data_IF_069641093476
#
_entry.id   IF_069641093476
#
_cell.length_a   1.000
_cell.length_b   1.000
_cell.length_c   1.000
_cell.angle_alpha   90.00
_cell.angle_beta   90.00
_cell.angle_gamma   90.00
#
_symmetry.space_group_name_H-M   'P 1'
#
loop_
_entity.id
_entity.type
_entity.pdbx_description
1 polymer ?
#
# COMPACT_ATOMS: atom_id res chain seq x y z
N UNK A 1 -11.13 -26.70 15.74
CA UNK A 1 -10.78 -25.30 17.05
C UNK A 1 -10.74 -24.37 16.34
N UNK A 2 -11.01 -23.08 17.05
CA UNK A 2 -11.20 -22.17 16.36
C UNK A 2 -9.05 -21.37 16.22
N UNK A 3 -8.64 -21.76 15.47
CA UNK A 3 -7.36 -21.16 15.34
C UNK A 3 -7.75 -19.25 15.30
N UNK A 4 -6.91 -18.50 15.93
CA UNK A 4 -7.02 -17.30 15.73
C UNK A 4 -6.80 -16.65 14.46
N UNK A 5 -7.64 -15.90 13.98
CA UNK A 5 -7.29 -14.81 12.44
C UNK A 5 -6.72 -13.78 12.47
N UNK A 6 -5.91 -13.52 11.23
CA UNK A 6 -5.20 -12.55 11.27
C UNK A 6 -5.43 -11.97 9.70
N UNK A 7 -5.62 -10.84 9.36
CA UNK A 7 -5.89 -9.98 8.14
C UNK A 7 -4.19 -9.67 8.27
N UNK A 8 -4.01 -10.13 6.87
CA UNK A 8 -2.39 -9.35 6.49
C UNK A 8 -2.36 -8.59 4.94
N UNK A 9 -1.96 -7.50 5.35
CA UNK A 9 -1.87 -6.56 4.06
C UNK A 9 -0.30 -6.43 3.43
N UNK A 10 -0.07 -7.38 2.71
CA UNK A 10 1.03 -7.25 1.89
C UNK A 10 1.24 -6.54 1.14
N UNK A 11 1.94 -4.89 1.46
CA UNK A 11 2.22 -3.70 0.95
C UNK A 11 3.26 -4.01 0.55
N UNK A 12 3.97 -3.25 -1.02
CA UNK A 12 5.22 -2.29 -1.42
C UNK A 12 6.06 -2.09 -0.36
N UNK A 13 5.44 -1.06 0.67
CA UNK A 13 6.57 -0.26 1.45
C UNK A 13 6.27 -1.42 3.17
N UNK A 14 5.22 -1.60 3.68
CA UNK A 14 5.06 -2.03 4.65
C UNK A 14 4.32 -3.22 4.68
N UNK A 15 4.49 -4.17 5.60
CA UNK A 15 3.58 -5.70 5.96
C UNK A 15 2.69 -4.85 7.38
N UNK A 16 1.16 -5.58 7.10
CA UNK A 16 0.50 -5.16 8.38
C UNK A 16 -0.29 -6.08 8.73
N UNK A 17 -1.10 -6.56 9.88
CA UNK A 17 -1.24 -7.48 10.26
C UNK A 17 -2.34 -7.01 11.27
N UNK A 18 -3.61 -7.24 11.35
CA UNK A 18 -4.59 -6.64 12.35
C UNK A 18 -5.25 -8.66 12.73
N UNK A 19 -5.57 -8.27 13.63
CA UNK A 19 -6.37 -9.68 14.62
C UNK A 19 -7.81 -8.27 15.31
N UNK A 20 -8.84 -9.59 15.32
CA UNK A 20 -9.97 -9.22 15.41
C UNK A 20 -9.91 -8.99 17.37
N UNK A 21 -10.35 -8.09 17.83
CA UNK A 21 -10.60 -7.64 19.08
C UNK A 21 -9.28 -6.87 19.70
N UNK A 22 -7.82 -7.42 18.95
CA UNK A 22 -7.04 -6.95 19.30
C UNK A 22 -6.18 -5.11 18.54
N UNK A 23 -7.22 -5.09 17.60
CA UNK A 23 -6.38 -3.99 16.56
C UNK A 23 -5.09 -4.47 15.53
N UNK A 24 -4.66 -3.65 15.33
CA UNK A 24 -2.88 -3.56 14.69
C UNK A 24 -2.48 -4.57 15.92
N UNK A 25 -1.82 -5.42 15.29
CA UNK A 25 -0.64 -6.36 15.88
C UNK A 25 0.37 -6.99 15.24
N UNK A 26 0.81 -6.44 13.87
CA UNK A 26 1.84 -6.11 13.56
C UNK A 26 2.35 -5.08 12.77
N UNK A 27 2.99 -4.74 12.48
CA UNK A 27 3.40 -3.37 11.16
C UNK A 27 5.17 -3.39 11.12
N UNK A 28 5.71 -3.68 9.96
CA UNK A 28 6.68 -3.60 9.65
C UNK A 28 7.48 -3.12 8.18
N UNK A 29 8.50 -2.39 8.32
CA UNK A 29 8.34 -2.37 6.59
C UNK A 29 9.23 -3.48 5.61
N UNK A 30 8.26 -3.58 4.82
CA UNK A 30 8.52 -5.03 3.56
C UNK A 30 10.15 -5.05 3.22
N UNK A 31 11.10 -5.28 4.30
CA UNK A 31 12.34 -4.84 3.83
C UNK A 31 13.65 -5.46 4.57
N UNK A 32 14.33 -6.20 3.90
CA UNK A 32 15.38 -6.86 4.95
C UNK A 32 16.84 -6.53 4.17
N UNK A 33 17.62 -6.63 5.13
CA UNK A 33 19.02 -5.97 5.47
C UNK A 33 19.96 -7.22 5.24
N UNK A 34 21.16 -6.89 4.05
CA UNK A 34 22.07 -8.26 4.28
C UNK A 34 23.20 -7.33 4.69
N UNK A 35 24.49 -7.82 5.50
CA UNK A 35 25.82 -7.21 5.55
C UNK A 35 26.17 -7.82 3.79
N UNK A 36 26.82 -6.53 3.19
CA UNK A 36 27.14 -6.71 1.85
C UNK A 36 28.69 -7.91 1.45
N UNK A 37 29.22 -7.67 2.84
CA UNK A 37 30.88 -8.80 2.67
C UNK A 37 29.94 -10.09 2.28
N UNK A 38 29.53 -10.71 3.79
CA UNK A 38 28.91 -12.17 3.80
C UNK A 38 27.65 -12.72 3.10
N UNK A 39 26.73 -11.70 2.47
CA UNK A 39 25.79 -11.90 2.64
C UNK A 39 23.94 -12.73 3.66
N UNK A 40 24.64 -12.14 4.77
CA UNK A 40 24.20 -12.61 5.53
C UNK A 40 23.12 -11.96 5.96
N UNK A 41 21.90 -12.38 6.54
CA UNK A 41 20.84 -11.42 7.09
C UNK A 41 21.09 -11.08 8.09
N UNK A 42 20.98 -9.05 8.51
CA UNK A 42 21.62 -7.96 9.45
C UNK A 42 20.13 -8.23 9.78
N UNK A 43 19.16 -7.89 9.46
CA UNK A 43 17.47 -7.20 10.00
C UNK A 43 16.65 -7.48 9.09
N UNK A 44 15.62 -7.53 9.89
CA UNK A 44 14.19 -7.78 9.01
C UNK A 44 13.68 -6.43 9.47
N UNK A 45 12.63 -6.09 8.48
CA UNK A 45 11.36 -4.63 8.54
C UNK A 45 11.94 -3.39 9.10
N UNK A 46 11.69 -2.62 10.08
CA UNK A 46 11.83 -1.12 10.17
C UNK A 46 13.48 -1.17 10.55
N UNK A 47 13.77 -2.03 11.34
CA UNK A 47 15.83 -2.14 11.58
C UNK A 47 16.51 -2.14 9.90
N UNK A 48 15.95 -3.15 9.06
CA UNK A 48 16.45 -3.16 8.21
C UNK A 48 16.93 -2.12 7.50
N UNK A 49 15.42 -1.14 7.36
CA UNK A 49 15.66 0.00 6.76
C UNK A 49 17.33 1.28 7.80
N UNK A 50 16.45 1.38 8.96
CA UNK A 50 17.43 2.27 9.43
C UNK A 50 19.19 1.71 9.56
N UNK A 51 19.31 0.50 9.61
CA UNK A 51 20.63 -0.08 9.70
C UNK A 51 21.57 0.37 7.82
N UNK A 52 20.74 0.52 6.88
CA UNK A 52 20.80 0.46 5.59
C UNK A 52 21.39 2.01 5.02
N UNK A 53 20.38 2.93 6.19
CA UNK A 53 20.71 4.34 5.84
C UNK A 53 22.08 5.02 6.76
N UNK A 54 22.09 4.35 7.98
CA UNK A 54 23.19 4.65 8.74
C UNK A 54 24.85 4.03 7.68
N UNK A 55 24.52 3.01 7.19
CA UNK A 55 25.82 2.39 7.08
C UNK A 55 25.85 1.84 5.70
N UNK A 56 25.21 2.25 4.80
CA UNK A 56 25.01 1.97 3.34
C UNK A 56 25.96 1.08 2.56
N UNK A 57 27.67 1.94 2.74
CA UNK A 57 28.45 0.85 2.64
C UNK A 57 28.86 -0.77 2.87
N UNK A 58 27.89 -1.08 4.06
CA UNK A 58 28.09 -2.30 4.86
C UNK A 58 27.34 -3.05 4.82
N UNK A 59 26.01 -2.63 4.23
CA UNK A 59 24.11 -3.20 3.96
C UNK A 59 24.01 -2.81 2.99
N UNK A 60 23.35 -3.64 2.37
CA UNK A 60 22.30 -3.71 1.54
C UNK A 60 20.70 -4.01 1.87
N UNK A 61 20.08 -3.20 1.54
CA UNK A 61 18.63 -3.10 1.33
C UNK A 61 18.12 -4.06 0.11
N UNK A 62 17.08 -5.39 0.26
CA UNK A 62 16.17 -5.83 -0.54
C UNK A 62 14.60 -6.00 -0.52
N UNK A 63 13.52 -5.37 -1.12
CA UNK A 63 12.17 -5.66 -0.91
C UNK A 63 11.66 -6.81 -1.78
N UNK A 64 11.20 -7.69 -1.02
CA UNK A 64 10.28 -8.68 -2.02
C UNK A 64 9.41 -8.75 -2.74
N UNK A 65 8.36 -7.35 -2.37
CA UNK A 65 7.42 -7.04 -3.20
C UNK A 65 7.96 -5.97 -4.49
N UNK A 66 7.50 -5.88 -5.92
CA UNK A 66 7.46 -5.38 -6.23
C UNK A 66 5.74 -5.25 -7.59
N UNK A 67 5.11 -4.10 -7.38
CA UNK A 67 4.15 -3.95 -8.16
C UNK A 67 2.68 -4.54 -7.73
N UNK A 68 3.03 -4.67 -6.47
CA UNK A 68 2.40 -5.60 -5.45
C UNK A 68 2.01 -6.91 -5.66
N UNK A 69 3.23 -7.73 -6.08
CA UNK A 69 3.10 -9.11 -6.20
C UNK A 69 4.55 -9.78 -5.57
N UNK A 70 4.33 -10.59 -5.04
CA UNK A 70 6.05 -11.47 -4.36
C UNK A 70 7.26 -11.35 -5.52
N UNK A 71 8.69 -10.54 -5.87
CA UNK A 71 9.35 -10.85 -6.92
C UNK A 71 10.71 -11.67 -6.50
N UNK A 72 10.73 -12.14 -4.94
CA UNK A 72 11.71 -12.71 -3.93
C UNK A 72 10.80 -13.63 -3.21
N UNK A 73 10.95 -14.52 -3.63
CA UNK A 73 10.31 -15.70 -2.92
C UNK A 73 11.07 -15.61 -1.37
N UNK A 74 12.37 -16.09 -1.60
CA UNK A 74 13.66 -15.77 -0.31
C UNK A 74 13.14 -15.23 1.18
N UNK A 75 13.43 -13.78 0.06
CA UNK A 75 13.02 -12.81 0.82
C UNK A 75 12.10 -12.86 1.55
N UNK A 76 10.85 -12.72 1.12
CA UNK A 76 9.56 -12.91 1.79
C UNK A 76 9.24 -13.74 2.19
N UNK A 77 10.02 -15.14 2.53
CA UNK A 77 10.00 -16.04 3.78
C UNK A 77 10.57 -15.43 4.92
N UNK A 78 11.55 -14.58 5.02
CA UNK A 78 11.71 -13.96 6.16
C UNK A 78 10.81 -12.83 7.04
N UNK A 79 10.50 -12.08 6.09
CA UNK A 79 8.91 -11.15 6.75
C UNK A 79 7.74 -11.85 6.83
N UNK A 80 7.37 -13.04 6.45
CA UNK A 80 6.36 -14.04 6.64
C UNK A 80 7.05 -14.95 8.39
N UNK A 81 8.41 -15.22 8.25
CA UNK A 81 8.91 -15.75 9.46
C UNK A 81 8.85 -14.93 10.87
N UNK A 82 9.32 -13.66 10.57
CA UNK A 82 9.24 -12.50 11.36
C UNK A 82 7.96 -12.02 11.91
N UNK A 83 6.50 -12.26 10.87
CA UNK A 83 5.27 -11.94 10.86
C UNK A 83 4.97 -12.92 11.97
N UNK A 84 4.74 -14.07 11.69
CA UNK A 84 4.42 -15.11 12.22
C UNK A 84 5.03 -15.41 13.37
N UNK A 85 6.22 -15.20 13.74
CA UNK A 85 6.79 -15.34 15.11
C UNK A 85 6.47 -14.00 16.24
N UNK A 86 6.11 -12.82 15.34
CA UNK A 86 5.37 -11.99 16.40
C UNK A 86 4.27 -12.11 16.72
N UNK A 87 3.37 -12.62 15.66
CA UNK A 87 2.05 -12.91 16.37
C UNK A 87 1.50 -13.83 17.07
N UNK A 88 2.53 -15.56 16.72
CA UNK A 88 2.47 -16.74 17.88
C UNK A 88 3.01 -16.73 19.37
N UNK A 89 3.67 -15.50 19.22
CA UNK A 89 5.20 -15.36 20.29
C UNK A 89 4.72 -16.22 21.99
N UNK A 90 2.92 -16.34 22.08
CA UNK A 90 2.67 -17.38 23.25
C UNK A 90 1.53 -18.07 23.04
N UNK A 91 1.57 -18.97 21.61
CA UNK A 91 0.23 -19.73 21.19
C UNK A 91 0.93 -21.23 20.68
N UNK A 92 0.05 -21.78 20.91
CA UNK A 92 0.12 -23.50 20.41
C UNK A 92 -0.40 -23.70 19.00
N UNK A 93 -1.33 -22.82 18.56
CA UNK A 93 -2.18 -23.15 17.62
C UNK A 93 -1.37 -22.00 16.76
N UNK A 94 -1.26 -22.67 15.32
CA UNK A 94 -0.80 -21.99 13.86
C UNK A 94 -2.11 -21.31 13.50
N UNK A 95 -1.37 -19.36 13.19
CA UNK A 95 -2.54 -18.61 12.31
C UNK A 95 -3.08 -18.90 11.70
N UNK A 96 -4.18 -18.53 11.25
CA UNK A 96 -5.28 -18.62 9.68
C UNK A 96 -4.91 -16.99 9.38
N UNK A 97 -4.41 -17.12 8.08
CA UNK A 97 -4.06 -15.87 7.62
C UNK A 97 -4.62 -15.66 6.22
N UNK A 98 -5.64 -14.38 6.39
CA UNK A 98 -6.15 -13.55 4.68
C UNK A 98 -5.32 -12.92 4.56
N UNK A 99 -4.78 -12.69 3.48
CA UNK A 99 -3.39 -11.86 3.00
C UNK A 99 -4.52 -11.13 1.51
N UNK A 100 -4.18 -9.71 1.81
CA UNK A 100 -4.63 -9.12 0.78
C UNK A 100 -4.02 -8.94 -0.26
N UNK A 101 -4.22 -8.90 -1.49
CA UNK A 101 -3.52 -8.67 -2.78
C UNK A 101 -4.49 -8.21 -3.89
N UNK A 102 -3.28 -7.50 -4.88
CA UNK A 102 -4.12 -6.71 -5.65
C UNK A 102 -5.20 -7.43 -6.61
N UNK A 103 -6.12 -6.65 -6.86
CA UNK A 103 -7.18 -6.85 -8.50
C UNK A 103 -6.06 -7.65 -9.58
N UNK A 104 -6.63 -8.86 -9.88
CA UNK A 104 -6.20 -9.27 -11.56
C UNK A 104 -4.69 -10.14 -11.46
N UNK A 105 -4.44 -10.53 -10.04
CA UNK A 105 -3.37 -10.96 -9.78
C UNK A 105 -3.27 -12.70 -10.22
N UNK A 106 -2.64 -13.23 -11.14
CA UNK A 106 -2.43 -14.18 -11.81
C UNK A 106 -2.99 -15.59 -10.49
N UNK A 107 -3.08 -16.38 -10.46
CA UNK A 107 -3.68 -17.95 -9.81
C UNK A 107 -2.21 -18.35 -9.31
N UNK A 108 -1.31 -18.11 -10.14
CA UNK A 108 0.21 -19.01 -9.80
C UNK A 108 0.27 -17.36 -8.69
N UNK A 109 0.69 -16.18 -9.12
CA UNK A 109 1.17 -15.35 -8.05
C UNK A 109 -0.11 -15.37 -6.53
N UNK A 110 -0.96 -15.96 -6.67
CA UNK A 110 -1.93 -16.06 -5.47
C UNK A 110 -1.52 -17.38 -4.52
N UNK A 111 -1.01 -18.54 -5.57
CA UNK A 111 -0.17 -19.72 -4.92
C UNK A 111 0.92 -19.47 -3.98
N UNK A 112 1.71 -18.68 -4.63
CA UNK A 112 3.44 -18.70 -4.63
C UNK A 112 3.07 -17.34 -3.29
N UNK A 113 2.59 -16.50 -2.80
CA UNK A 113 1.83 -16.08 -1.56
C UNK A 113 1.49 -16.82 -0.19
N UNK A 114 0.32 -18.08 -0.63
CA UNK A 114 -0.24 -18.83 0.27
C UNK A 114 1.28 -19.78 0.48
N UNK A 115 2.01 -20.37 -0.55
CA UNK A 115 3.27 -21.40 -0.27
C UNK A 115 3.66 -20.93 0.53
N UNK A 116 4.40 -19.49 0.30
CA UNK A 116 5.37 -18.90 0.75
C UNK A 116 4.97 -18.96 2.52
N UNK A 117 3.46 -17.95 3.03
CA UNK A 117 3.19 -18.11 4.07
C UNK A 117 2.78 -19.72 4.80
N UNK A 118 2.14 -20.33 4.31
CA UNK A 118 2.08 -21.88 4.55
C UNK A 118 3.58 -22.33 5.05
N UNK A 119 4.35 -22.07 4.20
CA UNK A 119 6.12 -22.33 4.36
C UNK A 119 7.06 -22.09 5.95
N UNK A 120 6.02 -20.93 6.18
CA UNK A 120 6.95 -20.09 7.27
C UNK A 120 5.81 -20.75 8.96
N UNK A 121 4.90 -21.27 8.67
CA UNK A 121 4.05 -21.92 9.86
C UNK A 121 2.80 -21.36 9.80
N UNK A 122 2.07 -20.60 8.72
CA UNK A 122 0.52 -20.38 8.98
C UNK A 122 -0.04 -21.37 8.91
N UNK A 123 -1.30 -22.01 9.60
CA UNK A 123 -2.47 -23.28 9.03
C UNK A 123 -2.94 -23.19 8.19
N UNK A 124 -3.78 -21.55 8.16
CA UNK A 124 -5.12 -21.83 6.81
C UNK A 124 -4.44 -20.49 6.46
N UNK A 125 -4.24 -20.35 4.86
CA UNK A 125 -4.89 -18.97 4.06
C UNK A 125 -5.19 -19.05 3.37
N UNK A 126 -5.36 -17.69 3.28
CA UNK A 126 -6.80 -17.16 2.27
C UNK A 126 -6.08 -16.21 1.61
N UNK A 127 -6.39 -15.86 0.09
CA UNK A 127 -6.04 -14.37 -0.78
C UNK A 127 -7.71 -13.72 -0.91
N UNK A 128 -7.41 -12.56 -0.22
CA UNK A 128 -8.57 -11.52 -0.51
C UNK A 128 -8.00 -10.50 -1.40
N UNK A 129 -9.00 -10.15 -2.71
CA UNK A 129 -9.15 -8.43 -2.71
C UNK A 129 -8.17 -7.74 -2.28
N UNK A 130 -7.63 -6.98 -2.95
CA UNK A 130 -7.46 -5.60 -1.69
C UNK A 130 -8.69 -4.20 -1.88
N UNK A 131 -8.70 -4.34 -2.92
CA UNK A 131 -10.03 -3.58 -3.11
C UNK A 131 -11.34 -3.81 -1.80
N UNK A 132 -12.15 -4.99 -2.00
CA UNK A 132 -12.94 -5.55 -1.39
C UNK A 132 -12.21 -5.25 0.16
N UNK A 133 -11.00 -5.76 0.32
CA UNK A 133 -10.14 -5.87 2.09
C UNK A 133 -10.69 -4.18 2.55
N UNK A 134 -10.43 -3.22 1.47
CA UNK A 134 -10.03 -1.85 1.83
C UNK A 134 -12.05 -1.17 2.16
N UNK A 135 -12.38 -1.54 1.36
CA UNK A 135 -13.75 -1.08 1.43
C UNK A 135 -14.55 -1.81 3.19
N UNK A 136 -14.38 -3.19 3.22
CA UNK A 136 -14.72 -3.24 4.37
C UNK A 136 -13.99 -3.02 5.67
N UNK A 137 -12.89 -2.92 5.93
CA UNK A 137 -11.59 -2.02 6.80
C UNK A 137 -12.30 -0.55 6.42
N UNK A 138 -12.50 0.44 5.75
CA UNK A 138 -13.47 1.53 6.00
C UNK A 138 -14.65 1.42 5.84
N UNK A 139 -15.51 0.45 6.39
CA UNK A 139 -17.03 0.10 6.91
C UNK A 139 -17.68 0.42 5.89
N UNK A 140 -17.64 0.42 4.95
CA UNK A 140 -18.64 -0.13 3.54
C UNK A 140 -19.58 -1.22 3.55
N UNK A 141 -20.33 -1.07 3.52
CA UNK A 141 -21.47 -2.16 3.34
C UNK A 141 -21.43 -2.57 2.05
N UNK A 142 -20.48 -4.20 1.65
CA UNK A 142 -20.24 -4.53 -0.02
C UNK A 142 -20.91 -5.24 -0.05
N UNK A 143 -22.64 -5.40 0.68
CA UNK A 143 -23.65 -6.51 0.42
C UNK A 143 -24.94 -5.67 -0.18
N UNK A 144 -24.56 -4.04 -0.36
CA UNK A 144 -25.68 -3.58 -0.89
C UNK A 144 -25.77 -3.32 -2.59
N UNK A 145 -26.85 -3.51 -3.09
CA UNK A 145 -27.07 -3.38 -4.62
C UNK A 145 -26.39 -1.63 -4.60
N UNK A 146 -25.49 -0.84 -4.33
CA UNK A 146 -24.83 0.29 -4.51
C UNK A 146 -23.37 0.35 -5.32
N UNK A 147 -23.25 1.00 -6.41
CA UNK A 147 -21.79 1.14 -6.40
C UNK A 147 -21.15 2.32 -5.35
N UNK A 148 -19.87 1.42 -5.38
CA UNK A 148 -18.84 2.45 -4.99
C UNK A 148 -17.27 1.98 -5.32
N UNK A 149 -17.18 3.43 -5.85
CA UNK A 149 -15.59 4.00 -6.32
C UNK A 149 -14.56 3.92 -4.91
N UNK A 150 -13.70 2.76 -5.17
CA UNK A 150 -12.31 2.53 -3.93
C UNK A 150 -11.43 3.43 -4.65
N UNK A 151 -10.38 3.99 -4.51
CA UNK A 151 -9.41 4.11 -4.92
C UNK A 151 -8.55 4.17 -3.79
N UNK A 152 -7.51 2.68 -3.55
CA UNK A 152 -6.24 2.88 -2.57
C UNK A 152 -5.29 3.36 -3.11
N UNK A 153 -4.25 4.03 -2.29
CA UNK A 153 -3.13 4.94 -3.48
C UNK A 153 -1.96 4.53 -2.40
N UNK A 154 -0.95 2.94 -2.34
CA UNK A 154 -0.38 2.83 -1.51
C UNK A 154 1.11 3.36 -1.55
N UNK A 155 1.82 2.48 -1.24
CA UNK A 155 3.08 2.88 -1.72
C UNK A 155 4.06 2.36 -3.37
N UNK A 156 3.80 1.55 -4.06
CA UNK A 156 3.97 0.57 -5.20
C UNK A 156 2.98 1.02 -6.08
N UNK A 157 1.86 1.17 -5.73
CA UNK A 157 0.56 0.83 -6.51
C UNK A 157 -0.57 1.91 -5.82
N UNK A 158 -1.62 2.49 -7.37
CA UNK A 158 -2.71 2.97 -7.04
C UNK A 158 -3.96 1.72 -7.49
N UNK A 159 -4.31 1.17 -6.58
CA UNK A 159 -5.91 0.24 -6.75
C UNK A 159 -7.01 0.80 -7.02
N UNK A 160 -7.70 1.00 -8.29
CA UNK A 160 -9.00 1.41 -8.54
C UNK A 160 -10.35 0.30 -8.81
N UNK A 161 -11.25 0.11 -7.92
CA UNK A 161 -12.37 -0.71 -8.10
C UNK A 161 -13.53 0.14 -8.14
N UNK A 162 -14.29 -0.62 -8.64
CA UNK A 162 -16.05 -0.39 -8.69
C UNK A 162 -16.41 -1.15 -8.00
N UNK A 163 -16.79 -1.41 -6.44
CA UNK A 163 -17.66 -2.11 -5.78
C UNK A 163 -18.76 -2.37 -5.65
N UNK A 164 -20.07 -3.81 -6.23
CA UNK A 164 -21.45 -3.44 -5.96
C UNK A 164 -21.53 -5.18 -5.69
N UNK A 165 -22.50 -5.28 -4.69
CA UNK A 165 -23.43 -6.62 -4.26
C UNK A 165 -21.78 -7.48 -3.97
N UNK A 166 -21.02 -7.11 -3.03
CA UNK A 166 -19.95 -7.57 -2.94
C UNK A 166 -18.79 -8.33 -3.77
N UNK A 167 -18.89 -7.34 -5.09
CA UNK A 167 -18.79 -8.20 -6.04
C UNK A 167 -17.51 -7.15 -6.65
N UNK A 168 -16.74 -6.97 -7.73
CA UNK A 168 -15.55 -6.07 -8.37
C UNK A 168 -16.35 -5.87 -9.59
N UNK A 169 -16.70 -4.80 -9.98
CA UNK A 169 -17.42 -4.51 -11.09
C UNK A 169 -16.65 -4.25 -12.27
N UNK A 170 -15.36 -3.52 -11.91
CA UNK A 170 -14.26 -2.76 -12.49
C UNK A 170 -13.37 -2.81 -12.23
N UNK A 171 -12.03 -2.93 -12.26
CA UNK A 171 -11.12 -2.39 -11.44
C UNK A 171 -9.66 -2.80 -12.30
N UNK A 172 -8.87 -1.70 -12.15
CA UNK A 172 -7.60 -1.35 -12.63
C UNK A 172 -6.21 -0.92 -11.43
N UNK A 173 -5.16 -1.91 -11.77
CA UNK A 173 -3.95 -1.69 -10.39
C UNK A 173 -3.10 -0.91 -11.67
N UNK A 174 -2.16 0.41 -11.32
CA UNK A 174 -1.45 1.03 -11.68
C UNK A 174 -0.67 0.81 -11.17
N UNK A 175 0.66 1.62 -11.54
CA UNK A 175 2.18 1.83 -10.95
C UNK A 175 1.97 3.42 -10.43
N UNK A 176 0.70 4.12 -9.59
CA UNK A 176 0.98 5.41 -9.66
C UNK A 176 0.61 5.51 -8.06
N UNK A 177 1.68 4.52 -7.53
CA UNK A 177 1.63 5.28 -5.85
C UNK A 177 3.14 5.79 -5.12
N UNK A 178 3.25 5.77 -4.36
CA UNK A 178 4.11 6.95 -3.08
C UNK A 178 5.65 6.83 -3.96
N UNK A 179 6.24 5.89 -4.47
CA UNK A 179 7.52 5.54 -4.91
C UNK A 179 7.18 6.48 -6.00
N UNK A 180 6.68 6.47 -7.30
CA UNK A 180 6.52 7.62 -8.63
C UNK A 180 6.99 8.92 -7.76
N UNK A 181 5.64 9.51 -6.84
CA UNK A 181 5.87 10.10 -6.60
C UNK A 181 7.40 10.96 -6.13
N UNK A 182 7.89 9.82 -5.44
CA UNK A 182 9.11 10.38 -5.01
C UNK A 182 10.59 10.01 -6.02
N UNK A 183 10.13 9.31 -6.86
CA UNK A 183 10.96 9.44 -8.00
C UNK A 183 11.26 10.57 -9.02
N UNK A 184 9.48 10.93 -9.15
CA UNK A 184 9.26 12.70 -9.57
C UNK A 184 9.98 13.81 -8.81
N UNK A 185 9.78 13.46 -7.36
CA UNK A 185 10.26 15.06 -6.67
C UNK A 185 12.40 14.66 -7.06
N UNK A 186 12.57 13.15 -6.78
CA UNK A 186 14.22 12.98 -6.68
C UNK A 186 14.88 13.69 -8.51
N UNK A 187 14.07 13.71 -9.92
CA UNK A 187 14.05 13.98 -10.95
C UNK A 187 13.68 15.67 -10.95
N UNK A 188 13.17 16.23 -9.61
CA UNK A 188 12.65 17.78 -10.12
C UNK A 188 13.83 18.37 -9.48
N UNK A 189 14.39 17.65 -8.39
CA UNK A 189 15.25 18.39 -7.56
C UNK A 189 16.52 18.47 -8.29
N UNK A 190 17.09 17.59 -8.85
CA UNK A 190 18.09 17.03 -9.47
C UNK A 190 17.93 18.00 -10.84
N UNK A 191 17.13 18.37 -11.71
CA UNK A 191 16.55 18.83 -12.81
C UNK A 191 16.51 20.28 -12.68
N UNK A 192 15.65 20.36 -11.89
CA UNK A 192 15.43 22.52 -11.70
C UNK A 192 16.48 23.06 -10.77
N UNK A 193 16.77 22.14 -9.77
CA UNK A 193 17.97 22.65 -8.41
C UNK A 193 19.01 22.27 -8.62
N UNK A 194 19.42 21.50 -9.49
CA UNK A 194 20.72 21.17 -9.54
C UNK A 194 20.95 20.21 -7.99
N UNK A 195 20.21 19.81 -7.33
CA UNK A 195 20.31 19.52 -6.22
C UNK A 195 20.12 17.93 -5.85
N UNK A 196 21.11 16.92 -5.93
CA UNK A 196 21.04 15.87 -4.97
C UNK A 196 20.51 15.33 -3.76
N UNK A 197 19.26 14.96 -3.54
CA UNK A 197 18.93 14.49 -2.40
C UNK A 197 18.75 12.76 -2.11
N UNK A 198 19.29 12.47 -0.93
CA UNK A 198 19.14 11.23 -0.41
C UNK A 198 17.39 10.40 -0.42
N UNK A 199 17.30 9.49 -0.72
CA UNK A 199 15.69 9.06 -0.65
C UNK A 199 14.82 8.96 0.91
N UNK A 200 15.45 9.30 1.95
CA UNK A 200 15.31 9.43 3.44
C UNK A 200 15.00 10.72 3.06
N UNK A 201 15.84 12.03 2.75
CA UNK A 201 15.17 13.35 2.39
C UNK A 201 13.92 13.32 1.46
N UNK A 202 13.52 12.75 0.60
CA UNK A 202 12.75 12.92 -0.31
C UNK A 202 11.73 12.77 0.42
N UNK A 203 11.44 11.67 0.99
CA UNK A 203 10.57 10.59 1.67
C UNK A 203 10.24 11.84 2.84
N UNK A 204 11.23 12.72 3.57
CA UNK A 204 10.51 13.72 4.77
C UNK A 204 10.20 14.72 4.04
N UNK A 205 9.83 15.55 3.28
CA UNK A 205 10.09 16.20 2.10
C UNK A 205 8.58 16.18 2.24
N UNK A 206 7.95 14.77 1.24
CA UNK A 206 6.85 14.46 0.79
C UNK A 206 5.79 14.21 2.16
N UNK A 207 6.81 13.66 3.31
CA UNK A 207 5.38 13.51 4.54
C UNK A 207 5.39 14.89 5.17
N UNK A 208 6.44 15.52 5.07
CA UNK A 208 6.31 17.08 5.75
C UNK A 208 5.59 18.24 5.49
N UNK A 209 5.70 18.57 4.43
CA UNK A 209 5.59 19.58 3.24
C UNK A 209 4.94 19.32 1.93
N UNK A 210 4.91 17.93 1.49
CA UNK A 210 4.28 17.49 0.21
C UNK A 210 3.01 17.88 0.39
N UNK A 211 2.04 18.05 -0.91
CA UNK A 211 1.01 18.42 -1.08
C UNK A 211 0.26 18.39 -2.62
N UNK A 212 -0.82 17.89 -2.82
CA UNK A 212 -1.47 17.66 -4.52
C UNK A 212 -2.23 18.50 -4.33
N UNK A 213 -2.65 19.79 -3.60
CA UNK A 213 -2.92 21.36 -3.27
C UNK A 213 -2.60 21.94 -3.10
N UNK A 214 -2.49 23.43 -3.60
CA UNK A 214 -1.94 24.13 -2.80
C UNK A 214 -2.70 24.50 -1.04
N UNK A 215 -1.38 24.83 -0.44
CA UNK A 215 -1.99 25.05 0.72
C UNK A 215 -2.46 26.59 1.25
N UNK A 216 -3.00 26.89 1.84
CA UNK A 216 -3.31 28.32 2.38
C UNK A 216 -2.15 29.14 3.09
N UNK A 217 -1.23 28.19 3.72
CA UNK A 217 -0.13 28.60 4.29
C UNK A 217 0.47 28.10 3.38
N UNK A 218 2.35 28.55 3.03
CA UNK A 218 3.24 28.03 2.56
C UNK A 218 4.23 27.14 3.72
N UNK A 219 4.37 26.21 3.48
CA UNK A 219 5.30 25.75 4.53
C UNK A 219 6.98 25.54 3.93
N UNK A 220 8.06 25.46 4.76
CA UNK A 220 9.04 25.51 4.14
C UNK A 220 9.92 23.83 5.30
N UNK A 221 11.06 23.87 4.70
CA UNK A 221 11.64 22.67 5.29
C UNK A 221 12.93 22.72 4.66
N UNK A 222 13.65 22.99 5.92
CA UNK A 222 15.48 22.84 5.72
C UNK A 222 15.69 21.78 4.97
N UNK A 223 16.46 21.60 4.21
CA UNK A 223 17.24 20.02 4.04
C UNK A 223 18.27 19.99 3.49
N UNK A 224 18.80 19.31 3.73
CA UNK A 224 20.81 18.95 3.65
C UNK A 224 20.98 18.37 2.40
N UNK A 225 21.31 18.06 1.44
CA UNK A 225 22.02 17.23 0.16
C UNK A 225 23.31 17.77 -0.39
N UNK A 226 23.46 17.40 -1.74
CA UNK A 226 24.85 17.87 -2.61
C UNK A 226 24.23 18.28 -3.84
N UNK A 227 25.15 19.68 -4.15
CA UNK A 227 24.93 20.22 -5.20
C UNK A 227 25.84 19.40 -6.53
N UNK A 228 24.99 19.09 -7.90
CA UNK A 228 25.36 18.31 -8.67
C UNK A 228 26.46 19.00 -8.91
N UNK A 229 26.93 20.17 -9.18
CA UNK A 229 27.60 20.98 -10.11
C UNK A 229 29.10 20.93 -9.33
N UNK A 230 28.94 21.79 -8.14
CA UNK A 230 29.96 21.89 -7.13
C UNK A 230 30.65 20.81 -6.87
N UNK A 231 29.75 19.47 -6.62
CA UNK A 231 29.80 18.16 -5.77
C UNK A 231 29.98 18.62 -4.33
N UNK A 232 29.51 19.60 -3.71
CA UNK A 232 29.72 20.22 -2.29
C UNK A 232 28.36 20.11 -1.61
N UNK A 233 28.38 19.54 -0.19
CA UNK A 233 27.13 19.68 1.09
C UNK A 233 26.65 20.95 0.72
N UNK A 234 25.63 20.77 0.84
CA UNK A 234 24.66 22.24 0.91
C UNK A 234 23.10 21.88 1.70
N UNK A 235 22.69 22.98 2.01
CA UNK A 235 21.40 23.08 2.63
C UNK A 235 20.84 23.98 2.22
N UNK A 236 19.65 23.82 1.52
CA UNK A 236 18.48 24.19 1.09
C UNK A 236 17.23 24.55 1.47
N UNK A 237 16.53 25.72 1.62
CA UNK A 237 15.06 25.54 1.60
C UNK A 237 13.95 25.37 0.66
N UNK A 238 13.22 24.42 0.97
CA UNK A 238 12.30 23.55 0.09
C UNK A 238 10.75 24.14 0.25
N UNK A 239 9.80 24.59 -0.64
CA UNK A 239 8.90 24.74 -0.09
C UNK A 239 7.57 23.64 -0.52
N UNK A 240 6.53 24.14 0.26
CA UNK A 240 5.19 23.22 0.07
C UNK A 240 4.64 23.26 -1.50
N UNK A 241 4.47 24.68 -1.60
CA UNK A 241 4.51 25.08 -3.18
C UNK A 241 4.88 24.50 -4.70
N UNK A 242 6.79 24.67 -3.99
CA UNK A 242 7.35 23.93 -4.84
C UNK A 242 7.05 21.81 -5.14
N UNK A 243 6.74 21.89 -4.14
CA UNK A 243 6.49 20.10 -3.96
C UNK A 243 5.08 19.93 -4.71
N UNK A 244 4.24 20.87 -4.71
CA UNK A 244 2.87 20.93 -5.18
C UNK A 244 3.03 20.69 -6.90
N UNK A 245 4.09 21.70 -7.24
CA UNK A 245 3.95 21.63 -8.69
C UNK A 245 4.64 20.43 -9.27
N UNK A 246 5.41 20.25 -8.19
CA UNK A 246 6.75 18.98 -8.90
C UNK A 246 5.72 17.61 -9.08
N UNK A 247 4.80 17.58 -7.77
CA UNK A 247 3.82 16.15 -8.05
C UNK A 247 2.33 16.47 -9.00
N UNK A 248 2.79 17.96 -9.43
CA UNK A 248 1.41 17.66 -10.33
C UNK A 248 1.02 16.83 -11.42
N UNK A 249 2.51 16.15 -11.96
CA UNK A 249 1.87 14.65 -13.05
C UNK A 249 1.54 13.67 -12.78
N UNK A 250 2.01 13.68 -11.40
CA UNK A 250 1.44 12.38 -10.79
C UNK A 250 0.12 12.56 -10.57
N UNK A 251 -0.42 13.25 -9.80
CA UNK A 251 -1.85 13.93 -9.90
C UNK A 251 -2.22 13.55 -10.60
N UNK A 252 -2.05 14.17 -11.80
CA UNK A 252 -3.16 13.76 -13.16
C UNK A 252 -2.70 12.48 -13.49
N UNK A 253 -2.03 11.87 -13.99
CA UNK A 253 -1.49 10.30 -14.03
C UNK A 253 -2.58 9.71 -13.31
N UNK A 254 -2.29 10.02 -12.28
CA UNK A 254 -4.01 9.48 -10.87
C UNK A 254 -5.15 9.39 -11.49
N UNK A 255 -5.66 11.00 -11.76
CA UNK A 255 -7.31 11.23 -12.31
C UNK A 255 -7.13 10.49 -13.33
N UNK A 256 -6.36 10.82 -14.39
CA UNK A 256 -6.64 10.02 -15.66
C UNK A 256 -7.12 8.25 -15.34
N UNK A 257 -6.30 7.79 -14.46
CA UNK A 257 -6.54 6.34 -14.28
C UNK A 257 -8.23 6.06 -13.74
N UNK A 258 -8.23 7.44 -12.96
CA UNK A 258 -9.50 7.15 -12.50
C UNK A 258 -10.97 7.00 -13.30
N UNK A 259 -10.18 8.17 -14.06
CA UNK A 259 -11.01 8.52 -15.10
C UNK A 259 -11.52 7.39 -16.36
N UNK A 260 -10.36 6.68 -16.46
CA UNK A 260 -10.36 5.39 -17.62
C UNK A 260 -11.29 4.55 -16.76
N UNK A 261 -11.42 4.50 -15.57
CA UNK A 261 -12.37 3.47 -15.01
C UNK A 261 -13.94 3.84 -14.74
N UNK A 262 -14.08 5.15 -14.56
CA UNK A 262 -15.60 5.66 -14.72
C UNK A 262 -15.95 5.23 -16.25
N UNK A 263 -14.93 5.93 -16.93
CA UNK A 263 -15.26 5.32 -18.78
C UNK A 263 -16.13 4.18 -18.99
N UNK A 264 -15.23 3.05 -18.14
CA UNK A 264 -15.81 1.42 -18.31
C UNK A 264 -16.81 1.34 -17.38
N UNK A 265 -17.63 2.42 -16.53
CA UNK A 265 -18.27 2.05 -15.50
C UNK A 265 -19.78 2.22 -16.17
N UNK A 266 -20.48 1.01 -15.89
CA UNK A 266 -22.09 1.11 -16.33
C UNK A 266 -22.62 2.36 -15.67
N UNK A 267 -23.75 2.76 -16.17
CA UNK A 267 -24.76 4.08 -16.68
C UNK A 267 -25.22 3.87 -14.95
N UNK A 268 -25.63 3.06 -14.11
CA UNK A 268 -26.43 2.92 -12.96
C UNK A 268 -25.33 2.79 -12.00
N UNK A 269 -24.19 2.25 -11.95
CA UNK A 269 -23.42 2.27 -10.95
C UNK A 269 -22.45 3.55 -10.84
N UNK A 270 -22.71 4.43 -12.20
CA UNK A 270 -21.55 5.71 -12.36
C UNK A 270 -22.59 7.11 -11.49
N UNK A 271 -23.92 6.50 -11.57
CA UNK A 271 -24.82 7.31 -11.00
C UNK A 271 -24.88 7.14 -9.54
N UNK A 272 -24.81 5.65 -9.28
CA UNK A 272 -24.39 5.61 -7.36
C UNK A 272 -23.01 6.40 -7.21
N UNK A 273 -22.42 6.42 -7.85
CA UNK A 273 -20.68 7.04 -7.45
C UNK A 273 -20.62 8.56 -7.67
N UNK A 274 -21.85 9.15 -8.73
CA UNK A 274 -22.15 10.70 -8.24
C UNK A 274 -22.68 10.79 -6.95
N UNK A 275 -23.39 10.14 -6.29
CA UNK A 275 -24.17 10.05 -5.19
C UNK A 275 -23.60 10.24 -3.62
N UNK A 276 -22.66 9.07 -3.98
CA UNK A 276 -21.70 8.91 -2.91
C UNK A 276 -20.13 9.36 -2.97
N UNK A 277 -19.99 9.47 -4.12
CA UNK A 277 -18.28 9.87 -4.20
C UNK A 277 -17.23 8.68 -3.82
N UNK A 278 -16.04 9.25 -4.04
CA UNK A 278 -14.74 8.74 -4.60
C UNK A 278 -14.67 8.03 -2.73
N UNK A 279 -14.20 6.52 -2.46
CA UNK A 279 -13.73 6.28 -1.20
C UNK A 279 -11.93 6.38 -1.73
N UNK A 280 -11.39 7.55 -0.95
CA UNK A 280 -10.01 7.57 -0.68
C UNK A 280 -9.47 6.67 0.13
N UNK A 281 -8.61 5.70 -0.22
CA UNK A 281 -7.87 5.14 1.26
C UNK A 281 -6.33 4.38 0.48
N UNK A 282 -5.41 4.11 1.76
CA UNK A 282 -4.05 3.79 1.44
C UNK A 282 -3.01 4.80 2.01
N UNK A 283 -1.75 4.12 2.27
CA UNK A 283 -1.22 5.31 3.09
C UNK A 283 -0.82 6.26 2.47
N UNK A 284 -1.08 7.06 0.88
CA UNK A 284 -1.17 8.43 -0.12
C UNK A 284 -2.31 9.07 0.41
N UNK A 285 -3.24 8.30 0.85
CA UNK A 285 -4.69 9.13 1.18
C UNK A 285 -4.54 10.32 2.34
N UNK A 286 -3.59 10.47 2.71
CA UNK A 286 -3.31 11.35 4.09
C UNK A 286 -2.22 12.43 3.22
N UNK A 287 -2.20 12.38 1.51
CA UNK A 287 -0.99 13.48 1.14
C UNK A 287 -2.38 14.76 0.98
N UNK A 288 -1.48 15.98 1.34
CA UNK A 288 -2.88 17.04 1.65
C UNK A 288 -3.02 17.32 0.08
N UNK A 289 -4.29 17.65 0.66
CA UNK A 289 -5.32 18.42 -0.53
C UNK A 289 -5.47 17.16 -2.08
N UNK A 290 -5.01 15.83 -1.54
CA UNK A 290 -5.13 14.78 -2.51
C UNK A 290 -6.94 14.56 -2.94
N UNK A 291 -7.05 14.86 -1.59
CA UNK A 291 -8.96 14.62 -2.36
C UNK A 291 -9.24 15.77 -2.65
N UNK A 292 -8.97 16.97 -2.69
CA UNK A 292 -9.39 17.97 -3.77
C UNK A 292 -8.79 18.28 -4.91
N UNK A 293 -7.77 17.87 -5.17
CA UNK A 293 -7.09 17.58 -6.66
C UNK A 293 -7.92 16.58 -7.07
N UNK A 294 -8.19 15.98 -6.22
CA UNK A 294 -9.13 14.61 -7.30
C UNK A 294 -10.35 15.25 -7.94
N UNK A 295 -11.26 15.52 -6.88
CA UNK A 295 -12.71 15.93 -6.78
C UNK A 295 -12.78 17.40 -7.42
N UNK A 296 -11.87 18.43 -7.82
CA UNK A 296 -11.70 19.09 -8.76
C UNK A 296 -11.44 18.76 -10.16
N UNK A 297 -10.67 17.81 -10.64
CA UNK A 297 -10.68 17.19 -12.00
C UNK A 297 -11.98 16.60 -12.71
N UNK A 298 -12.20 15.19 -11.36
CA UNK A 298 -13.14 14.65 -11.74
C UNK A 298 -14.56 14.83 -11.23
N UNK A 299 -14.93 16.38 -10.71
CA UNK A 299 -16.39 16.45 -10.15
C UNK A 299 -16.91 15.57 -9.92
N UNK A 300 -16.53 15.22 -8.42
CA UNK A 300 -16.97 13.83 -7.90
C UNK A 300 -16.53 14.47 -6.71
N UNK A 301 -17.17 14.25 -5.35
CA UNK A 301 -16.76 13.97 -3.85
C UNK A 301 -16.16 13.04 -3.68
N UNK A 302 -15.05 13.24 -2.72
CA UNK A 302 -13.98 12.56 -2.43
C UNK A 302 -13.83 12.26 -1.01
N UNK A 303 -14.20 11.17 -0.45
CA UNK A 303 -14.10 10.81 0.90
C UNK A 303 -12.50 10.17 1.56
N UNK A 304 -11.95 10.63 2.64
CA UNK A 304 -11.06 10.02 2.91
C UNK A 304 -11.27 9.19 3.84
N UNK A 305 -10.66 7.76 3.83
CA UNK A 305 -10.74 7.08 4.89
C UNK A 305 -9.79 7.54 6.20
N UNK A 306 -10.27 7.22 7.33
CA UNK A 306 -9.50 8.25 8.89
C UNK A 306 -8.44 6.93 8.87
N UNK A 307 -8.30 5.72 8.72
CA UNK A 307 -7.37 4.85 8.64
C UNK A 307 -7.09 4.29 7.42
N UNK A 308 -7.06 5.12 6.41
CA UNK A 308 -6.86 4.46 5.40
C UNK A 308 -5.42 3.07 4.77
N UNK A 309 -4.50 3.89 5.63
CA UNK A 309 -2.98 2.66 5.63
C UNK A 309 -3.21 1.73 5.96
N UNK A 310 -4.34 1.25 6.77
CA UNK A 310 -4.63 0.32 7.40
C UNK A 310 -6.34 -0.27 7.15
N UNK A 311 -6.85 -0.04 6.79
CA UNK A 311 -7.43 -0.36 5.43
C UNK A 311 -7.68 -1.52 5.23
N UNK A 312 -6.90 -2.41 4.23
CA UNK A 312 -6.99 -3.28 4.08
C UNK A 312 -6.47 -4.48 4.80
N UNK A 313 -5.47 -4.29 5.66
CA UNK A 313 -5.44 -5.26 6.55
C UNK A 313 -6.56 -5.66 7.78
N UNK A 314 -7.13 -3.98 8.09
CA UNK A 314 -8.46 -4.11 9.27
C UNK A 314 -9.54 -5.31 8.47
N UNK A 315 -9.97 -4.57 7.28
CA UNK A 315 -10.51 -5.28 6.22
C UNK A 315 -10.89 -6.58 6.04
N UNK A 316 -9.34 -7.48 5.70
CA UNK A 316 -9.24 -8.71 5.68
C UNK A 316 -9.38 -9.25 7.14
N UNK A 317 -9.16 -8.77 8.04
CA UNK A 317 -9.18 -9.10 9.60
C UNK A 317 -10.58 -9.52 10.05
N UNK A 318 -11.68 -8.59 9.32
CA UNK A 318 -13.32 -8.68 9.43
C UNK A 318 -13.75 -9.01 8.17
N UNK A 319 -13.11 -9.46 7.44
CA UNK A 319 -13.68 -10.49 6.26
C UNK A 319 -14.56 -11.90 6.61
N UNK A 320 -14.37 -12.34 7.64
CA UNK A 320 -14.55 -13.56 8.37
C UNK A 320 -15.80 -13.40 8.59
N UNK A 321 -16.60 -12.21 8.65
CA UNK A 321 -18.26 -12.33 8.38
C UNK A 321 -18.84 -12.11 7.52
N UNK A 322 -18.01 -12.01 6.33
CA UNK A 322 -18.73 -12.68 4.90
C UNK A 322 -18.06 -13.74 4.42
N UNK A 323 -17.60 -14.43 5.01
CA UNK A 323 -16.57 -15.51 4.44
C UNK A 323 -17.87 -15.75 3.16
N UNK A 324 -18.76 -16.48 3.16
CA UNK A 324 -19.97 -17.10 2.40
C UNK A 324 -20.12 -16.10 1.02
N UNK A 325 -20.45 -15.08 1.51
CA UNK A 325 -20.47 -14.03 0.32
C UNK A 325 -18.82 -13.72 -0.45
N UNK A 326 -18.14 -14.16 0.25
CA UNK A 326 -16.90 -13.81 -1.40
C UNK A 326 -15.99 -14.98 -1.41
N UNK A 327 -16.21 -16.14 -0.79
CA UNK A 327 -16.21 -17.53 -1.60
C UNK A 327 -17.30 -17.44 -2.82
N UNK A 328 -18.56 -17.14 -2.78
CA UNK A 328 -19.41 -17.64 -3.79
C UNK A 328 -19.14 -16.46 -4.79
N UNK A 329 -18.48 -15.97 -4.67
CA UNK A 329 -18.64 -14.79 -5.86
C UNK A 329 -17.21 -14.98 -6.95
N UNK A 330 -15.66 -15.76 -5.35
CA UNK A 330 -15.17 -15.72 -5.97
C UNK A 330 -13.72 -15.03 -5.72
N UNK A 331 -13.99 -14.06 -4.50
CA UNK A 331 -12.88 -13.28 -4.33
C UNK A 331 -12.33 -13.18 -2.76
N UNK A 332 -12.50 -14.62 -2.29
CA UNK A 332 -11.69 -15.21 -1.66
C UNK A 332 -11.19 -16.90 -1.70
N UNK A 333 -9.81 -16.68 -2.33
CA UNK A 333 -8.95 -17.72 -2.62
C UNK A 333 -8.60 -19.02 -1.52
N UNK A 334 -8.74 -20.02 -1.35
CA UNK A 334 -8.59 -21.12 -0.79
C UNK A 334 -7.63 -22.13 -1.37
N UNK A 335 -6.67 -21.92 -0.89
CA UNK A 335 -5.50 -23.23 -1.34
C UNK A 335 -6.67 -24.85 -0.79
N UNK A 336 -6.67 -25.55 -1.64
CA UNK A 336 -6.94 -27.03 -0.93
C UNK A 336 -6.12 -27.48 -0.05
N UNK A 337 -6.57 -28.00 0.95
CA UNK A 337 -5.70 -28.27 1.95
C UNK A 337 -5.15 -29.74 1.16
N UNK A 338 -3.46 -29.51 1.92
CA UNK A 338 -2.86 -31.04 1.32
C UNK A 338 -3.58 -31.52 2.32
N UNK A 339 -4.46 -32.87 1.60
CA UNK A 339 -4.68 -33.82 2.93
C UNK A 339 -3.09 -34.49 2.85
N UNK A 340 -2.67 -34.57 3.71
CA UNK A 340 -1.43 -35.35 4.09
C UNK A 340 -1.82 -36.81 4.25
#
# INVERSE_FOLDING_TARGET
MPGYNIGSDLGTSKVTAFQQGKGIVYTQANAICYETRTGAVAAVGTEAMEMAQRTPAAFRVERPMADGVISDFTVMRHIFTDLIESVCARQIFRPNLIITAPSGITQLQKRTIMDVAVACGAGKVSILDNAIASALGSGIPIDKPHGVLMLDVGAGTADIAVITMGTVAFTTACRIGGMLADEILTRYFMKERALELGISTIHRIKHTIGCAFPREEELELSVGGKDHISQLPVTESVTSSEVCDALQPWTQQLCDAVHSVLEQTPAELYRDICEEGILLTGGLAQLYGLDRAIGEKLHLDVRVCADGANAAAKGAGLSLRHIKTLEDHGYLFRAKERRD
#
